data_IF_036559500118
#
_entry.id   IF_036559500118
#
_cell.length_a   1.000
_cell.length_b   1.000
_cell.length_c   1.000
_cell.angle_alpha   90.00
_cell.angle_beta   90.00
_cell.angle_gamma   90.00
#
_symmetry.space_group_name_H-M   'P 1'
#
loop_
_entity.id
_entity.type
_entity.pdbx_description
1 polymer ?
#
# COMPACT_ATOMS: atom_id res chain seq x y z
N UNK A 1 4.61 1.60 -13.43
CA UNK A 1 5.83 2.08 -12.13
C UNK A 1 5.04 3.20 -11.59
N UNK A 2 4.77 3.85 -10.27
CA UNK A 2 4.48 5.00 -9.81
C UNK A 2 5.68 6.44 -10.47
N UNK A 3 5.19 6.78 -10.70
CA UNK A 3 6.22 8.07 -11.44
C UNK A 3 6.32 9.03 -10.86
N UNK A 4 6.11 9.23 -9.41
CA UNK A 4 6.28 10.30 -8.39
C UNK A 4 5.70 9.60 -7.36
N UNK A 5 6.92 10.04 -6.15
CA UNK A 5 6.05 8.91 -4.92
C UNK A 5 5.65 10.67 -4.64
N UNK A 6 4.47 10.96 -4.16
CA UNK A 6 3.66 12.08 -3.76
C UNK A 6 3.91 12.13 -2.22
N UNK A 7 4.39 12.98 -1.58
CA UNK A 7 3.90 13.25 0.02
C UNK A 7 2.67 12.53 0.29
N UNK A 8 1.90 11.43 0.94
CA UNK A 8 0.86 11.09 1.06
C UNK A 8 -0.19 12.23 1.38
N UNK A 9 -0.98 13.38 0.67
CA UNK A 9 -1.88 13.72 0.85
C UNK A 9 -3.14 13.64 1.48
N UNK A 10 -3.92 14.14 2.45
CA UNK A 10 -5.35 13.46 2.87
C UNK A 10 -6.12 13.07 1.56
N UNK A 11 -6.45 14.06 0.45
CA UNK A 11 -7.15 13.87 -0.79
C UNK A 11 -6.71 12.53 -0.89
N UNK A 12 -5.41 12.06 -1.85
CA UNK A 12 -4.80 10.72 -2.02
C UNK A 12 -5.42 9.69 -1.21
N UNK A 13 -4.85 9.52 0.24
CA UNK A 13 -5.14 8.45 1.15
C UNK A 13 -7.18 8.36 1.00
N UNK A 14 -7.71 8.93 0.78
CA UNK A 14 -8.94 9.27 0.82
C UNK A 14 -9.80 8.17 -0.81
N UNK A 15 -8.93 8.51 -1.89
CA UNK A 15 -9.05 8.10 -3.09
C UNK A 15 -8.81 6.63 -2.83
N UNK A 16 -7.34 6.88 -2.40
CA UNK A 16 -7.11 5.03 -2.30
C UNK A 16 -8.16 3.99 -1.57
N UNK A 17 -8.72 4.94 -0.25
CA UNK A 17 -9.29 4.26 0.59
C UNK A 17 -11.45 4.07 -0.94
N UNK A 18 -11.53 4.70 -1.17
CA UNK A 18 -13.10 4.50 -2.08
C UNK A 18 -12.59 3.62 -3.22
N UNK A 19 -10.89 3.59 -3.75
CA UNK A 19 -10.16 2.45 -5.13
C UNK A 19 -10.35 1.16 -4.18
N UNK A 20 -10.36 1.14 -2.91
CA UNK A 20 -9.70 -0.03 -2.45
C UNK A 20 -11.29 -0.79 -2.14
N UNK A 21 -12.11 -0.42 -2.11
CA UNK A 21 -13.62 -0.47 -1.56
C UNK A 21 -13.95 -0.97 -2.70
N UNK A 22 -14.39 -0.39 -3.58
CA UNK A 22 -14.42 -0.44 -5.60
C UNK A 22 -13.28 -1.58 -5.57
N UNK A 23 -12.80 -1.74 -5.38
CA UNK A 23 -11.99 -3.21 -5.86
C UNK A 23 -12.37 -4.32 -5.27
N UNK A 24 -12.69 -3.95 -3.86
CA UNK A 24 -13.08 -5.54 -3.07
C UNK A 24 -14.91 -5.80 -3.83
N UNK A 25 -15.50 -4.96 -4.14
CA UNK A 25 -16.73 -5.10 -4.82
C UNK A 25 -16.98 -5.97 -5.86
N UNK A 26 -15.86 -5.32 -6.81
CA UNK A 26 -15.22 -6.04 -8.23
C UNK A 26 -14.84 -7.12 -8.06
N UNK A 27 -13.88 -7.63 -7.02
CA UNK A 27 -13.37 -9.10 -6.74
C UNK A 27 -14.19 -9.99 -6.58
N UNK A 28 -15.82 -9.32 -6.13
CA UNK A 28 -16.69 -10.56 -5.58
C UNK A 28 -17.95 -10.40 -6.78
N UNK A 29 -17.99 -9.98 -7.61
CA UNK A 29 -18.66 -10.40 -9.14
C UNK A 29 -17.76 -10.56 -9.95
N UNK A 30 -16.17 -10.37 -10.20
CA UNK A 30 -15.27 -10.62 -11.51
C UNK A 30 -14.42 -11.65 -11.50
N UNK A 31 -14.64 -12.79 -11.22
CA UNK A 31 -13.53 -13.54 -11.00
C UNK A 31 -12.05 -13.23 -11.94
N UNK A 32 -11.83 -12.79 -13.33
CA UNK A 32 -10.81 -12.37 -13.68
C UNK A 32 -10.27 -11.50 -13.33
N UNK A 33 -10.95 -10.22 -13.03
CA UNK A 33 -10.55 -8.84 -12.15
C UNK A 33 -9.69 -9.68 -11.02
N UNK A 34 -10.33 -10.30 -10.35
CA UNK A 34 -10.02 -10.85 -8.54
C UNK A 34 -8.71 -11.80 -9.07
N UNK A 35 -8.07 -12.41 -9.98
CA UNK A 35 -6.97 -12.91 -10.45
C UNK A 35 -5.95 -11.89 -10.87
N UNK A 36 -6.13 -11.50 -11.78
CA UNK A 36 -5.54 -9.94 -11.84
C UNK A 36 -5.19 -9.06 -10.72
N UNK A 37 -5.67 -8.68 -10.09
CA UNK A 37 -5.47 -8.25 -8.29
C UNK A 37 -4.80 -8.95 -7.18
N UNK A 38 -4.48 -10.00 -7.18
CA UNK A 38 -3.61 -10.82 -6.59
C UNK A 38 -2.33 -11.14 -7.13
N UNK A 39 -2.68 -10.98 -8.73
CA UNK A 39 -1.34 -11.41 -9.42
C UNK A 39 -0.39 -10.21 -9.82
N UNK A 40 -0.98 -9.20 -10.11
CA UNK A 40 -0.47 -7.33 -10.46
C UNK A 40 -1.65 -6.79 -9.62
N UNK A 41 -1.37 -5.87 -8.06
CA UNK A 41 -2.51 -5.33 -7.93
C UNK A 41 -2.64 -3.46 -8.88
N UNK A 42 -0.80 -3.36 -8.99
CA UNK A 42 -1.48 -1.94 -9.66
C UNK A 42 -1.74 -1.97 -11.19
N UNK A 43 -1.51 -3.14 -12.38
CA UNK A 43 -2.01 -3.31 -13.42
C UNK A 43 -3.87 -3.08 -13.11
N UNK A 44 -3.84 -4.20 -12.15
CA UNK A 44 -5.26 -4.23 -12.24
C UNK A 44 -6.28 -3.07 -11.61
N UNK A 45 -6.10 -2.97 -10.70
CA UNK A 45 -5.92 -1.47 -10.35
C UNK A 45 -6.42 -0.20 -11.38
N UNK A 46 -5.21 -0.12 -12.61
CA UNK A 46 -5.15 1.16 -13.20
C UNK A 46 -6.07 0.45 -14.69
N UNK A 47 -6.33 -0.46 -14.98
CA UNK A 47 -7.36 -1.13 -16.00
C UNK A 47 -8.55 -1.08 -15.61
N UNK A 48 -8.99 -1.65 -14.84
CA UNK A 48 -9.89 -1.73 -14.11
C UNK A 48 -11.01 -0.86 -13.52
N UNK A 49 -10.43 0.51 -12.56
CA UNK A 49 -10.90 1.64 -12.11
C UNK A 49 -9.80 2.71 -12.37
N UNK A 50 -9.41 2.62 -13.13
CA UNK A 50 -8.56 3.83 -13.57
C UNK A 50 -7.87 4.98 -12.48
N UNK A 51 -7.56 3.60 -11.69
CA UNK A 51 -6.29 4.61 -10.51
C UNK A 51 -5.10 3.66 -10.64
N UNK A 52 -3.85 4.79 -10.59
CA UNK A 52 -3.19 4.72 -10.64
C UNK A 52 -2.27 5.42 -9.11
N UNK A 53 -1.77 4.00 -8.15
CA UNK A 53 -1.03 4.60 -6.72
C UNK A 53 -0.29 5.42 -6.54
N UNK A 54 -0.17 6.60 -6.41
CA UNK A 54 0.77 7.46 -6.10
C UNK A 54 1.58 7.77 -5.12
N UNK A 55 2.01 6.26 -4.48
CA UNK A 55 3.25 5.88 -3.66
C UNK A 55 3.89 5.06 -4.30
N UNK A 56 5.63 4.91 -4.06
CA UNK A 56 6.15 3.83 -4.81
C UNK A 56 6.18 2.68 -3.15
N UNK A 57 5.32 2.19 -3.18
CA UNK A 57 4.99 1.33 -2.36
C UNK A 57 4.70 -0.52 -3.22
N UNK A 58 5.29 -1.50 -2.23
CA UNK A 58 5.27 -2.47 -2.58
C UNK A 58 3.57 -3.35 -2.52
N UNK A 59 2.15 -3.03 -3.24
CA UNK A 59 1.14 -3.27 -2.74
C UNK A 59 1.22 -4.74 -2.96
N UNK A 60 1.00 -5.72 -2.19
CA UNK A 60 0.57 -6.58 -2.49
C UNK A 60 -0.67 -7.28 -1.78
N UNK A 61 -1.94 -7.61 -2.26
CA UNK A 61 -2.96 -8.14 -1.83
C UNK A 61 -3.12 -9.73 -2.02
N UNK A 62 -3.62 -10.29 -0.87
CA UNK A 62 -3.38 -11.56 -0.35
C UNK A 62 -4.85 -12.42 -0.41
N UNK A 63 -5.09 -12.96 -0.49
CA UNK A 63 -6.53 -13.99 -0.17
C UNK A 63 -6.03 -14.40 1.03
N UNK A 64 -7.48 -14.39 1.84
CA UNK A 64 -7.66 -14.58 3.66
C UNK A 64 -7.62 -16.41 3.01
N UNK A 65 -7.19 -16.65 3.83
CA UNK A 65 -7.63 -18.78 4.19
C UNK A 65 -8.45 -18.60 4.88
N UNK A 66 -9.33 -19.11 4.34
CA UNK A 66 -10.80 -19.73 4.75
C UNK A 66 -10.87 -20.22 6.42
N UNK A 67 -9.57 -20.95 6.72
CA UNK A 67 -9.67 -21.55 7.56
C UNK A 67 -9.36 -20.61 9.27
N UNK A 68 -8.69 -19.19 8.92
CA UNK A 68 -8.17 -18.59 9.88
C UNK A 68 -9.73 -17.79 10.38
N UNK A 69 -11.11 -17.56 9.89
CA UNK A 69 -12.43 -17.49 10.12
C UNK A 69 -11.94 -15.89 9.42
N UNK A 70 -11.47 -15.64 8.50
CA UNK A 70 -11.76 -13.73 8.33
C UNK A 70 -13.27 -13.93 7.25
N UNK A 71 -13.80 -12.91 7.16
CA UNK A 71 -14.52 -12.44 6.35
C UNK A 71 -15.34 -11.47 7.65
N UNK A 72 -16.94 -11.51 6.58
CA UNK A 72 -18.03 -10.82 7.69
C UNK A 72 -18.90 -11.71 8.69
N UNK A 73 -18.53 -10.92 9.92
CA UNK A 73 -19.43 -11.53 11.25
C UNK A 73 -20.76 -11.42 11.27
N UNK A 74 -21.73 -11.79 10.97
CA UNK A 74 -23.69 -11.94 10.82
C UNK A 74 -23.74 -11.42 11.95
N UNK A 75 -23.26 -12.17 12.70
CA UNK A 75 -23.58 -12.20 14.54
C UNK A 75 -23.58 -10.98 15.37
N UNK A 76 -22.11 -10.31 14.98
CA UNK A 76 -21.82 -9.15 15.56
C UNK A 76 -21.93 -7.89 14.29
N UNK A 77 -22.24 -8.20 13.37
CA UNK A 77 -22.25 -6.89 12.07
C UNK A 77 -20.81 -6.30 11.78
N UNK A 78 -19.57 -7.11 12.29
CA UNK A 78 -18.51 -7.24 12.21
C UNK A 78 -17.57 -7.46 11.01
N UNK A 79 -16.55 -6.69 9.92
CA UNK A 79 -15.40 -7.52 9.91
C UNK A 79 -14.63 -8.34 10.63
N UNK A 80 -14.54 -9.14 10.15
CA UNK A 80 -13.31 -10.02 10.42
C UNK A 80 -11.60 -9.76 9.66
N UNK A 81 -10.70 -8.93 9.85
CA UNK A 81 -9.99 -9.00 8.40
C UNK A 81 -8.20 -9.35 8.97
N UNK A 82 -7.54 -10.06 8.34
CA UNK A 82 -6.67 -9.65 8.41
C UNK A 82 -5.57 -8.33 9.39
N UNK A 83 -4.61 -8.41 9.68
CA UNK A 83 -4.00 -6.99 9.87
C UNK A 83 -3.19 -6.24 8.86
N UNK A 84 -3.36 -5.61 8.93
CA UNK A 84 -2.16 -4.92 7.45
C UNK A 84 -1.02 -5.05 7.76
N UNK A 85 -0.11 -5.62 6.93
CA UNK A 85 1.19 -5.18 6.76
C UNK A 85 2.16 -4.57 6.04
N UNK A 86 3.14 -3.68 6.92
CA UNK A 86 4.38 -2.94 5.87
C UNK A 86 5.76 -3.17 6.34
N UNK A 87 6.41 -3.18 5.75
CA UNK A 87 7.72 -3.39 5.59
C UNK A 87 8.70 -2.14 5.61
N UNK A 88 8.94 -2.08 6.37
CA UNK A 88 10.25 -0.41 6.24
C UNK A 88 11.81 -0.65 6.08
N UNK A 89 12.79 -0.70 5.60
CA UNK A 89 13.97 -0.84 5.85
C UNK A 89 14.79 -0.15 6.74
N UNK A 90 15.37 -0.38 7.70
CA UNK A 90 15.94 0.38 8.52
C UNK A 90 17.75 0.44 7.81
N UNK A 91 18.09 2.04 7.53
CA UNK A 91 19.99 1.92 6.79
C UNK A 91 20.59 1.53 7.72
N UNK A 92 21.98 0.87 7.02
CA UNK A 92 22.82 0.86 7.22
C UNK A 92 23.07 1.91 8.25
N UNK A 93 23.99 2.25 9.52
CA UNK A 93 24.88 3.10 10.53
C UNK A 93 26.27 3.24 8.72
N UNK A 94 26.16 4.62 8.98
CA UNK A 94 27.44 5.27 8.15
C UNK A 94 28.89 4.97 9.11
N UNK A 95 29.91 4.23 8.18
CA UNK A 95 31.06 4.00 9.02
C UNK A 95 31.60 4.79 9.49
N UNK A 96 31.91 6.54 9.26
CA UNK A 96 32.21 7.51 10.15
C UNK A 96 31.38 8.24 10.67
N UNK A 97 31.68 8.76 12.26
CA UNK A 97 30.90 9.21 13.54
C UNK A 97 30.16 10.72 12.48
N UNK A 98 31.27 11.53 12.20
CA UNK A 98 30.88 13.00 11.32
C UNK A 98 30.01 12.54 9.84
N UNK A 99 29.60 11.38 9.54
CA UNK A 99 28.66 11.33 8.84
C UNK A 99 27.44 11.10 9.01
N UNK A 100 27.01 10.84 10.24
CA UNK A 100 25.72 10.22 10.73
C UNK A 100 25.01 11.31 10.75
N UNK A 101 25.02 12.69 11.63
CA UNK A 101 24.31 13.90 11.26
C UNK A 101 23.82 14.44 9.54
N UNK A 102 24.72 14.05 8.40
CA UNK A 102 24.55 14.21 7.36
C UNK A 102 23.60 13.32 6.51
N UNK A 103 24.10 11.88 7.18
CA UNK A 103 23.07 11.01 6.36
C UNK A 103 21.94 11.07 7.06
N UNK A 104 21.06 11.35 8.47
CA UNK A 104 20.35 11.36 8.73
C UNK A 104 19.19 12.48 8.21
N UNK A 105 20.30 13.52 7.71
CA UNK A 105 19.84 15.08 7.10
C UNK A 105 18.70 14.27 6.06
N UNK A 106 19.98 13.96 5.01
CA UNK A 106 19.75 13.59 3.74
C UNK A 106 18.68 13.15 3.59
N UNK A 107 18.91 11.64 4.57
CA UNK A 107 17.50 10.60 4.54
C UNK A 107 16.07 11.05 4.70
N UNK A 108 15.90 12.58 5.97
CA UNK A 108 14.80 13.34 6.14
C UNK A 108 14.26 14.32 4.69
N UNK A 109 15.81 14.60 4.02
CA UNK A 109 15.69 15.42 2.93
C UNK A 109 15.26 14.87 1.56
N UNK A 110 15.45 13.25 1.47
CA UNK A 110 14.87 12.44 0.40
C UNK A 110 13.71 12.52 0.04
N UNK A 111 12.90 13.25 1.26
CA UNK A 111 11.56 13.88 0.26
C UNK A 111 10.94 12.39 0.28
N UNK A 112 9.99 12.36 -1.08
CA UNK A 112 9.25 11.42 -0.96
C UNK A 112 9.91 10.32 -1.69
N UNK A 113 10.87 9.68 -1.73
CA UNK A 113 12.00 8.61 -2.29
C UNK A 113 12.02 7.64 -1.24
N UNK A 114 11.32 7.83 0.23
CA UNK A 114 11.00 6.80 1.01
C UNK A 114 9.86 7.18 1.85
N UNK A 115 9.04 6.34 2.11
CA UNK A 115 7.83 6.64 2.95
C UNK A 115 8.05 6.86 4.47
N UNK A 116 7.27 8.36 4.51
CA UNK A 116 7.45 8.74 5.72
C UNK A 116 8.25 9.85 6.17
N UNK A 117 9.11 10.21 4.90
CA UNK A 117 10.97 10.83 5.36
C UNK A 117 9.78 12.60 4.87
N UNK A 118 10.50 13.53 5.14
CA UNK A 118 10.01 15.24 5.54
C UNK A 118 10.24 15.56 4.23
N UNK A 119 9.88 16.65 3.49
CA UNK A 119 10.32 17.26 2.39
C UNK A 119 10.66 18.88 2.93
#
# INVERSE_FOLDING_TARGET
MADNNAVPSQESMLEFQEVYLRAIALSWENDEFRKKLLADPYDALECYLDYRCPWILNLKIVEVNPKDGYGWKPHTRRWHLPVNAMSVGIPTRPGELADEGIALAAYNDAGPAYLFTCC
#
